data_IF_547697797756
#
_entry.id   IF_547697797756
#
_cell.length_a   1.000
_cell.length_b   1.000
_cell.length_c   1.000
_cell.angle_alpha   90.00
_cell.angle_beta   90.00
_cell.angle_gamma   90.00
#
_symmetry.space_group_name_H-M   'P 1'
#
loop_
_entity.id
_entity.type
_entity.pdbx_description
1 polymer ?
#
# COMPACT_ATOMS: atom_id res chain seq x y z
N UNK A 1 -11.65 -7.45 9.09
CA UNK A 1 -11.58 -7.53 7.72
C UNK A 1 -12.20 -6.58 7.40
N UNK A 2 -11.38 -5.68 6.40
CA UNK A 2 -12.05 -4.49 6.20
C UNK A 2 -13.35 -4.40 5.53
N UNK A 3 -14.53 -3.48 5.25
CA UNK A 3 -15.63 -3.53 4.54
C UNK A 3 -14.85 -3.15 2.97
N UNK A 4 -16.05 -3.46 2.17
CA UNK A 4 -15.79 -2.99 0.88
C UNK A 4 -15.91 -1.31 0.84
N UNK A 5 -16.63 -0.57 1.55
CA UNK A 5 -16.32 0.48 1.88
C UNK A 5 -15.28 1.32 1.69
N UNK A 6 -14.27 0.88 3.19
CA UNK A 6 -13.03 1.19 3.45
C UNK A 6 -12.08 0.65 2.41
N UNK A 7 -12.20 0.05 1.67
CA UNK A 7 -11.17 0.33 0.71
C UNK A 7 -11.66 0.78 -0.48
N UNK A 8 -13.12 0.93 -1.05
CA UNK A 8 -13.32 1.95 -2.05
C UNK A 8 -12.77 3.30 -1.86
N UNK A 9 -12.73 3.49 -0.59
CA UNK A 9 -12.47 4.88 0.22
C UNK A 9 -10.91 5.13 -0.24
N UNK A 10 -9.73 3.91 0.24
CA UNK A 10 -8.32 3.60 -0.03
C UNK A 10 -8.37 4.15 -1.95
N UNK A 11 -9.17 3.39 -2.91
CA UNK A 11 -8.92 3.60 -4.06
C UNK A 11 -9.40 4.75 -4.80
N UNK A 12 -10.25 5.49 -4.28
CA UNK A 12 -10.64 6.76 -4.68
C UNK A 12 -9.90 7.82 -4.49
N UNK A 13 -9.45 7.88 -3.14
CA UNK A 13 -8.44 8.89 -2.74
C UNK A 13 -7.06 9.01 -3.14
N UNK A 14 -6.54 7.54 -3.23
CA UNK A 14 -5.12 7.43 -3.93
C UNK A 14 -5.13 7.66 -5.48
N UNK A 15 -6.30 7.49 -6.43
CA UNK A 15 -6.04 8.05 -7.72
C UNK A 15 -6.55 9.23 -7.66
N UNK A 16 -7.26 10.12 -7.00
CA UNK A 16 -7.74 11.61 -7.17
C UNK A 16 -6.17 12.44 -6.69
N UNK A 17 -5.57 11.36 -5.58
CA UNK A 17 -3.78 12.05 -5.58
C UNK A 17 -3.03 12.19 -6.84
N UNK A 18 -3.01 10.91 -7.34
CA UNK A 18 -2.59 10.14 -8.47
C UNK A 18 -2.77 11.43 -9.64
N UNK A 19 -4.35 11.59 -10.13
CA UNK A 19 -4.52 12.14 -10.94
C UNK A 19 -4.24 13.86 -10.65
N UNK A 20 -4.15 14.20 -9.51
CA UNK A 20 -3.72 15.54 -9.40
C UNK A 20 -2.16 15.75 -9.01
N UNK A 21 -1.35 14.88 -9.29
CA UNK A 21 -0.03 14.96 -9.03
C UNK A 21 0.49 15.48 -7.66
N UNK A 22 -0.31 15.06 -6.94
CA UNK A 22 0.02 15.20 -5.29
C UNK A 22 0.69 13.38 -4.72
N UNK A 23 2.17 13.53 -5.22
CA UNK A 23 2.62 12.34 -4.76
C UNK A 23 3.52 12.68 -4.14
N UNK A 24 3.72 13.94 -3.47
CA UNK A 24 3.89 14.00 -2.09
C UNK A 24 3.06 13.58 -0.89
N UNK A 25 2.41 14.51 -1.38
CA UNK A 25 0.43 13.72 -0.31
C UNK A 25 0.35 12.52 -0.29
N UNK A 26 0.66 11.83 -1.29
CA UNK A 26 0.25 10.40 -1.41
C UNK A 26 1.42 9.67 -0.58
N UNK A 27 3.25 9.88 -0.48
CA UNK A 27 4.02 9.47 0.12
C UNK A 27 3.76 9.81 1.40
N UNK A 28 3.10 10.73 1.97
CA UNK A 28 2.93 10.95 3.65
C UNK A 28 1.33 10.23 3.60
N UNK A 29 0.82 10.06 2.75
CA UNK A 29 -0.27 9.38 3.50
C UNK A 29 0.05 8.11 4.07
N UNK A 30 1.11 7.08 3.19
CA UNK A 30 1.89 5.94 3.31
C UNK A 30 2.54 5.67 3.86
N UNK A 31 3.23 6.74 4.57
CA UNK A 31 4.23 7.08 5.86
C UNK A 31 3.33 7.13 7.37
N UNK A 32 2.23 7.86 7.15
CA UNK A 32 1.34 7.64 8.36
C UNK A 32 0.48 7.07 8.72
N UNK A 33 -0.01 5.60 7.59
CA UNK A 33 -0.88 4.47 7.83
C UNK A 33 -0.03 3.41 9.07
N UNK A 34 -0.91 3.60 9.95
CA UNK A 34 -0.47 2.23 11.26
C UNK A 34 -0.23 0.74 10.51
N UNK A 35 0.94 0.43 10.20
CA UNK A 35 0.76 -1.33 10.16
C UNK A 35 0.76 -2.09 10.73
N UNK A 36 1.60 -2.23 12.22
CA UNK A 36 1.17 -2.97 12.78
C UNK A 36 0.07 -2.61 13.68
N UNK A 37 -0.58 -4.09 13.26
CA UNK A 37 -2.04 -4.42 14.25
C UNK A 37 -3.41 -3.99 13.10
N UNK A 38 -3.21 -3.42 11.76
CA UNK A 38 -4.09 -3.16 10.96
C UNK A 38 -4.38 -4.12 10.38
N UNK A 39 -5.80 -3.95 9.39
CA UNK A 39 -6.38 -4.73 8.65
C UNK A 39 -5.25 -4.74 7.49
N UNK A 40 -5.25 -6.43 7.07
CA UNK A 40 -4.62 -7.27 5.89
C UNK A 40 -4.91 -6.62 4.50
N UNK A 41 -6.40 -6.49 4.82
CA UNK A 41 -7.25 -5.83 3.48
C UNK A 41 -6.85 -4.23 3.13
N UNK A 42 -6.50 -3.73 4.03
CA UNK A 42 -6.37 -2.64 4.22
C UNK A 42 -5.20 -1.87 3.63
N UNK A 43 -3.80 -3.00 4.65
CA UNK A 43 -2.65 -2.37 3.92
C UNK A 43 -2.19 -3.41 2.25
N UNK A 44 -2.98 -4.12 1.96
CA UNK A 44 -2.95 -4.78 0.73
C UNK A 44 -3.77 -3.51 -0.36
N UNK A 45 -4.77 -3.28 0.36
CA UNK A 45 -5.30 -2.11 -0.53
C UNK A 45 -4.36 -0.94 -0.90
N UNK A 46 -3.90 -0.30 -0.26
CA UNK A 46 -2.93 0.72 -0.24
C UNK A 46 -1.54 0.30 -1.06
N UNK A 47 -0.91 -0.63 -0.53
CA UNK A 47 0.15 -1.51 -1.73
C UNK A 47 -0.62 -1.52 -3.28
N UNK A 48 -1.66 -2.19 -3.84
CA UNK A 48 -2.57 -2.22 -4.88
C UNK A 48 -2.67 -0.73 -5.67
N UNK A 49 -3.67 -0.26 -4.73
CA UNK A 49 -3.89 1.43 -5.14
C UNK A 49 -2.35 2.24 -5.69
N UNK A 50 -1.35 1.89 -4.93
CA UNK A 50 -0.04 2.92 -5.19
C UNK A 50 1.02 2.36 -6.17
N UNK A 51 0.13 0.97 -6.94
CA UNK A 51 1.52 0.31 -8.07
C UNK A 51 1.68 1.20 -9.20
N UNK A 52 0.71 2.12 -9.55
CA UNK A 52 0.46 2.73 -10.81
C UNK A 52 1.96 3.92 -10.56
N UNK A 53 2.52 4.24 -9.67
CA UNK A 53 3.63 4.93 -9.20
C UNK A 53 4.24 4.62 -7.91
N UNK A 54 4.27 3.66 -8.07
CA UNK A 54 5.28 2.77 -7.10
C UNK A 54 6.58 3.28 -6.94
N UNK A 55 7.10 3.40 -8.40
CA UNK A 55 8.78 3.91 -8.29
C UNK A 55 9.12 5.45 -8.11
N UNK A 56 7.65 6.20 -7.33
CA UNK A 56 7.62 7.58 -7.54
C UNK A 56 7.32 7.92 -5.98
N UNK A 57 7.44 6.71 -5.37
CA UNK A 57 6.53 6.86 -3.67
C UNK A 57 7.88 6.18 -3.05
N UNK A 58 8.53 7.18 -2.40
CA UNK A 58 9.62 6.96 -1.80
C UNK A 58 9.71 5.76 -0.59
N UNK A 59 8.64 5.99 -0.30
CA UNK A 59 8.59 5.63 1.18
C UNK A 59 7.83 3.92 0.88
N UNK A 60 7.30 3.80 -0.01
CA UNK A 60 6.35 2.46 -0.66
C UNK A 60 7.32 1.46 -0.60
N UNK A 61 8.26 1.40 -0.70
CA UNK A 61 9.41 0.31 -0.35
C UNK A 61 9.31 0.07 1.90
N UNK A 62 9.58 1.16 1.69
CA UNK A 62 9.41 0.61 3.71
C UNK A 62 8.69 0.24 3.96
N UNK A 63 7.07 0.81 3.44
CA UNK A 63 5.58 0.46 3.88
C UNK A 63 5.48 -1.15 3.18
N UNK A 64 5.40 -1.39 2.11
CA UNK A 64 5.49 -3.24 1.57
C UNK A 64 6.49 -3.50 2.58
N UNK A 65 7.98 -3.59 3.41
CA UNK A 65 8.94 -4.49 3.94
C UNK A 65 7.95 -4.61 5.33
N UNK A 66 7.16 -3.48 6.03
CA UNK A 66 6.40 -3.52 7.23
C UNK A 66 5.25 -4.18 7.13
N UNK A 67 4.40 -4.41 5.86
CA UNK A 67 3.37 -5.20 5.68
C UNK A 67 3.59 -6.48 5.87
N UNK A 68 5.15 -6.84 4.81
CA UNK A 68 5.61 -8.40 4.74
C UNK A 68 5.66 -8.75 6.40
N UNK A 69 6.30 -7.70 7.08
CA UNK A 69 6.92 -8.49 8.38
C UNK A 69 5.09 -8.49 9.35
N UNK A 70 4.49 -7.77 9.13
CA UNK A 70 3.02 -8.25 9.98
C UNK A 70 2.35 -9.55 9.01
N UNK A 71 2.37 -9.23 8.23
CA UNK A 71 2.34 -10.57 7.67
C UNK A 71 2.19 -11.98 7.96
N UNK A 72 4.03 -11.76 8.43
CA UNK A 72 4.75 -12.91 8.98
C UNK A 72 4.83 -13.68 10.23
N UNK A 73 4.57 -12.23 11.30
CA UNK A 73 3.87 -11.77 11.94
C UNK A 73 2.53 -13.22 12.77
N UNK A 74 1.56 -12.56 11.95
CA UNK A 74 0.26 -13.28 12.27
C UNK A 74 0.46 -14.59 11.62
N UNK A 75 1.30 -15.16 10.81
CA UNK A 75 1.25 -17.00 10.19
C UNK A 75 -0.13 -16.89 9.27
N UNK A 76 -0.69 -16.31 9.26
CA UNK A 76 -2.21 -16.17 8.79
C UNK A 76 -2.10 -16.20 6.72
N UNK A 77 -1.08 -15.67 6.23
CA UNK A 77 -1.30 -15.30 5.20
C UNK A 77 -0.05 -16.17 3.90
N UNK A 78 -0.02 -16.70 3.22
CA UNK A 78 0.63 -17.03 1.74
C UNK A 78 1.69 -15.73 1.57
N UNK A 79 2.59 -16.15 1.75
CA UNK A 79 3.97 -14.69 1.09
C UNK A 79 4.47 -14.41 -0.43
N UNK A 80 3.26 -15.50 -1.02
CA UNK A 80 3.49 -14.90 -2.37
C UNK A 80 2.37 -14.03 -2.50
N UNK A 81 1.59 -13.52 -1.88
CA UNK A 81 0.24 -12.59 -2.26
C UNK A 81 1.11 -11.52 -2.06
N UNK A 82 2.32 -11.12 -1.61
CA UNK A 82 3.32 -9.89 -1.93
C UNK A 82 3.53 -9.82 -3.00
N UNK A 83 4.17 -11.04 -3.55
CA UNK A 83 5.05 -10.80 -4.71
C UNK A 83 5.01 -9.86 -5.68
N UNK A 84 3.49 -9.44 -6.62
CA UNK A 84 2.99 -8.79 -7.14
C UNK A 84 3.04 -7.32 -6.78
N UNK A 85 3.17 -7.19 -5.44
CA UNK A 85 2.73 -6.02 -5.29
C UNK A 85 3.87 -5.19 -4.31
N UNK A 86 5.35 -5.49 -4.83
CA UNK A 86 6.68 -5.57 -4.71
C UNK A 86 6.80 -3.62 -5.55
N UNK A 87 6.04 -3.61 -6.50
CA UNK A 87 6.52 -2.51 -7.47
C UNK A 87 7.56 -3.05 -8.04
N UNK A 88 7.98 -2.35 -9.40
CA UNK A 88 8.89 -1.83 -10.27
C UNK A 88 9.70 -0.99 -10.16
N UNK A 89 10.88 -1.04 -9.31
CA UNK A 89 12.06 0.03 -9.50
C UNK A 89 12.51 0.59 -10.54
N UNK A 90 11.92 0.03 -11.70
CA UNK A 90 13.20 -0.06 -12.80
C UNK A 90 11.81 0.66 -13.75
N UNK A 91 10.70 1.01 -13.74
CA UNK A 91 9.45 1.76 -14.40
C UNK A 91 9.55 3.21 -14.26
N UNK A 92 10.28 3.84 -14.63
CA UNK A 92 10.07 5.29 -14.46
C UNK A 92 9.23 6.57 -15.43
#
# INVERSE_FOLDING_TARGET
MATGKELDAIYCNVDLLIRAGKLETLDDLLRTVPVQGADIDVLLGYLTATLPVSSKLSCRQEFYRKTQDELAARKETDPTILQGLQGNPYVA
#
